data_IF_115788513494
#
_entry.id   IF_115788513494
#
_cell.length_a   1.000
_cell.length_b   1.000
_cell.length_c   1.000
_cell.angle_alpha   90.00
_cell.angle_beta   90.00
_cell.angle_gamma   90.00
#
_symmetry.space_group_name_H-M   'P 1'
#
loop_
_entity.id
_entity.type
_entity.pdbx_description
1 polymer ?
#
# COMPACT_ATOMS: atom_id res chain seq x y z
N UNK A 1 -9.47 -15.09 -19.07
CA UNK A 1 -9.35 -13.60 -18.10
C UNK A 1 -7.65 -13.22 -18.48
N UNK A 2 -7.54 -12.08 -18.40
CA UNK A 2 -6.26 -10.77 -18.91
C UNK A 2 -5.43 -11.15 -17.42
N UNK A 3 -4.40 -11.58 -17.49
CA UNK A 3 -3.70 -12.33 -16.19
C UNK A 3 -3.56 -10.56 -15.59
N UNK A 4 -3.65 -10.17 -13.97
CA UNK A 4 -3.63 -8.64 -13.94
C UNK A 4 -1.72 -8.73 -13.61
N UNK A 5 -1.57 -7.28 -13.28
CA UNK A 5 0.10 -7.07 -13.22
C UNK A 5 -0.07 -7.22 -11.98
N UNK A 6 0.98 -7.69 -11.53
CA UNK A 6 1.72 -7.69 -9.71
C UNK A 6 2.28 -7.09 -9.95
N UNK A 7 2.37 -6.18 -8.20
CA UNK A 7 2.89 -5.01 -7.98
C UNK A 7 3.38 -5.29 -6.44
N UNK A 8 3.86 -4.50 -5.64
CA UNK A 8 4.65 -4.76 -4.73
C UNK A 8 4.53 -3.31 -3.75
N UNK A 9 3.59 -3.53 -2.89
CA UNK A 9 3.70 -1.76 -2.02
C UNK A 9 4.92 -1.95 -1.31
N UNK A 10 5.50 -0.60 -0.72
CA UNK A 10 6.54 0.03 0.03
C UNK A 10 6.19 0.91 0.90
N UNK A 11 6.30 1.09 2.20
CA UNK A 11 5.86 1.71 3.13
C UNK A 11 6.71 2.72 4.04
N UNK A 12 6.91 3.79 4.13
CA UNK A 12 7.93 4.35 5.08
C UNK A 12 7.57 5.42 6.17
N UNK A 13 8.14 5.60 7.16
CA UNK A 13 7.61 5.79 8.09
C UNK A 13 8.73 6.71 8.87
N UNK A 14 8.54 8.10 8.76
CA UNK A 14 9.81 8.74 9.88
C UNK A 14 9.27 8.54 11.62
N UNK A 15 10.09 8.07 12.55
CA UNK A 15 9.95 7.45 13.76
C UNK A 15 9.39 8.88 14.44
N UNK A 16 9.95 10.44 14.18
CA UNK A 16 9.39 10.84 15.00
C UNK A 16 8.26 11.58 15.27
N UNK A 17 7.46 10.97 14.43
CA UNK A 17 5.61 11.65 14.56
C UNK A 17 4.76 10.31 14.24
N UNK A 18 5.23 9.00 14.77
CA UNK A 18 4.60 7.84 14.20
C UNK A 18 3.49 7.03 15.02
N UNK A 19 3.65 7.16 16.85
CA UNK A 19 2.85 7.38 17.61
C UNK A 19 1.10 7.96 17.92
N UNK A 20 1.07 8.78 17.10
CA UNK A 20 -0.42 9.62 17.31
C UNK A 20 -1.13 9.15 16.14
N UNK A 21 -0.86 9.18 15.02
CA UNK A 21 -1.61 9.15 13.28
C UNK A 21 -1.86 7.87 12.77
N UNK A 22 -1.14 6.55 13.13
CA UNK A 22 -1.30 5.59 12.82
C UNK A 22 -0.78 5.78 11.28
N UNK A 23 -0.11 6.82 10.68
CA UNK A 23 0.79 7.42 9.39
C UNK A 23 0.82 5.88 8.40
N UNK A 24 1.71 4.81 9.23
CA UNK A 24 2.00 3.50 7.75
C UNK A 24 0.42 2.83 8.00
N UNK A 25 -0.90 2.98 8.20
CA UNK A 25 -2.02 2.31 8.05
C UNK A 25 -2.87 3.59 6.64
N UNK A 26 -2.23 4.82 7.38
CA UNK A 26 -2.66 5.18 5.75
C UNK A 26 -2.34 4.75 4.41
N UNK A 27 -0.62 4.69 4.42
CA UNK A 27 0.32 4.28 3.51
C UNK A 27 -0.63 3.30 2.88
N UNK A 28 -0.52 2.04 3.76
CA UNK A 28 -0.92 0.48 3.28
C UNK A 28 -2.44 0.92 2.48
N UNK A 29 -3.52 1.52 3.41
CA UNK A 29 -4.73 1.50 2.90
C UNK A 29 -4.69 2.13 1.45
N UNK A 30 -3.78 3.50 1.26
CA UNK A 30 -3.91 3.92 -0.19
C UNK A 30 -3.46 3.19 -1.09
N UNK A 31 -2.39 2.41 -0.85
CA UNK A 31 -1.60 1.53 -1.86
C UNK A 31 -2.58 0.41 -2.64
N UNK A 32 -3.36 -0.41 -1.30
CA UNK A 32 -4.86 -1.18 -1.58
C UNK A 32 -5.36 -0.37 -2.27
N UNK A 33 -5.91 0.64 -2.63
CA UNK A 33 -7.21 1.77 -2.97
C UNK A 33 -6.58 1.82 -4.12
N UNK A 34 -5.14 2.08 -4.64
CA UNK A 34 -4.64 2.41 -5.97
C UNK A 34 -4.73 0.69 -6.71
N UNK A 35 -4.65 0.02 -6.41
CA UNK A 35 -4.63 -1.28 -6.75
C UNK A 35 -5.94 -2.04 -7.25
N UNK A 36 -6.95 -1.88 -6.54
CA UNK A 36 -8.25 -2.13 -6.56
C UNK A 36 -8.91 -1.08 -7.81
N UNK A 37 -8.85 0.24 -7.70
CA UNK A 37 -8.66 1.08 -8.90
C UNK A 37 -8.46 0.60 -10.61
N UNK A 38 -7.35 0.20 -10.60
CA UNK A 38 -6.44 -0.04 -11.59
C UNK A 38 -5.99 -1.17 -11.94
N UNK A 39 -7.38 -2.45 -11.39
CA UNK A 39 -7.02 -3.96 -11.73
C UNK A 39 -5.93 -4.23 -11.35
N UNK A 40 -5.04 -4.32 -10.41
CA UNK A 40 -3.67 -4.71 -10.13
C UNK A 40 -3.92 -5.89 -9.06
N UNK A 41 -2.72 -6.75 -9.16
CA UNK A 41 -2.65 -7.87 -7.58
C UNK A 41 -1.95 -7.16 -7.03
N UNK A 42 -2.04 -6.77 -5.45
CA UNK A 42 -0.75 -6.47 -4.63
C UNK A 42 -0.43 -7.74 -3.86
N UNK A 43 1.01 -8.23 -3.94
CA UNK A 43 1.32 -9.56 -3.86
C UNK A 43 1.71 -9.14 -1.97
N UNK A 44 2.67 -8.36 -2.15
CA UNK A 44 2.91 -7.82 -0.36
C UNK A 44 2.95 -6.45 -0.43
N UNK A 45 3.37 -5.60 1.13
CA UNK A 45 3.53 -4.53 1.04
C UNK A 45 4.79 -4.65 2.26
N UNK A 46 5.76 -4.03 2.08
CA UNK A 46 7.20 -3.78 2.65
C UNK A 46 7.28 -3.05 3.46
#
# INVERSE_FOLDING_TARGET
MKELIKLVGYCRVSTDNQKEEGTILIQEKALKEYVKENNFELVRIF
#
